data_IF_184269519380
#
_entry.id   IF_184269519380
#
_cell.length_a   1.000
_cell.length_b   1.000
_cell.length_c   1.000
_cell.angle_alpha   90.00
_cell.angle_beta   90.00
_cell.angle_gamma   90.00
#
_symmetry.space_group_name_H-M   'P 1'
#
loop_
_entity.id
_entity.type
_entity.pdbx_description
1 polymer ?
#
# COMPACT_ATOMS: atom_id res chain seq x y z
N UNK A 1 37.78 -26.90 40.18
CA UNK A 1 36.53 -26.63 39.50
C UNK A 1 36.57 -25.21 39.05
N UNK A 2 37.34 -24.73 38.31
CA UNK A 2 37.43 -23.77 37.13
C UNK A 2 36.90 -23.50 35.88
N UNK A 3 37.15 -24.78 35.23
CA UNK A 3 36.74 -25.27 34.17
C UNK A 3 35.48 -25.48 32.82
N UNK A 4 34.88 -26.10 34.10
CA UNK A 4 33.36 -26.52 33.36
C UNK A 4 32.80 -24.99 33.69
N UNK A 5 32.44 -24.38 34.30
CA UNK A 5 31.93 -23.19 35.12
C UNK A 5 32.05 -22.15 33.71
N UNK A 6 33.51 -22.27 33.25
CA UNK A 6 33.83 -20.99 32.19
C UNK A 6 33.32 -21.87 30.65
N UNK A 7 33.37 -22.83 30.18
CA UNK A 7 32.32 -24.05 29.31
C UNK A 7 31.29 -23.65 29.35
N UNK A 8 30.74 -23.74 30.28
CA UNK A 8 29.21 -23.39 30.42
C UNK A 8 28.47 -22.09 30.42
N UNK A 9 29.48 -20.66 30.99
CA UNK A 9 28.98 -19.50 30.40
C UNK A 9 29.16 -19.35 29.38
N UNK A 10 30.60 -19.69 28.18
CA UNK A 10 30.51 -19.55 26.85
C UNK A 10 29.48 -20.20 26.28
N UNK A 11 28.99 -21.06 25.95
CA UNK A 11 28.22 -21.93 25.95
C UNK A 11 26.69 -20.99 25.75
N UNK A 12 26.18 -20.52 26.86
CA UNK A 12 25.22 -19.45 27.34
C UNK A 12 25.11 -18.28 26.21
N UNK A 13 26.97 -17.81 26.27
CA UNK A 13 27.05 -16.45 25.58
C UNK A 13 26.75 -16.83 23.98
N UNK A 14 26.99 -17.97 23.39
CA UNK A 14 27.38 -18.60 21.89
C UNK A 14 25.57 -19.02 21.72
N UNK A 15 24.88 -19.05 22.73
CA UNK A 15 23.25 -19.29 22.56
C UNK A 15 22.48 -17.96 22.37
N UNK A 16 23.02 -17.37 22.95
CA UNK A 16 22.56 -15.74 23.04
C UNK A 16 22.41 -15.21 21.83
N UNK A 17 23.97 -15.51 21.16
CA UNK A 17 24.52 -14.63 20.10
C UNK A 17 23.76 -15.04 18.52
N UNK A 18 23.40 -16.97 18.55
CA UNK A 18 23.01 -17.35 18.14
C UNK A 18 21.31 -16.74 17.79
N UNK A 19 20.76 -16.67 18.87
CA UNK A 19 19.40 -16.23 19.23
C UNK A 19 19.11 -15.05 18.68
N UNK A 20 19.95 -13.92 18.96
CA UNK A 20 20.11 -12.55 18.29
C UNK A 20 20.17 -12.68 17.33
N UNK A 21 21.03 -13.63 16.39
CA UNK A 21 20.94 -13.44 14.88
C UNK A 21 20.12 -13.70 14.30
N UNK A 22 19.18 -15.11 14.82
CA UNK A 22 18.22 -15.64 14.27
C UNK A 22 17.08 -14.39 14.43
N UNK A 23 16.70 -13.71 15.15
CA UNK A 23 16.05 -12.72 15.16
C UNK A 23 16.40 -11.88 14.36
N UNK A 24 17.38 -11.30 14.55
CA UNK A 24 17.88 -9.93 13.25
C UNK A 24 17.33 -10.57 11.93
N UNK A 25 17.69 -11.55 11.74
CA UNK A 25 17.67 -12.49 10.23
C UNK A 25 15.86 -12.52 9.87
N UNK A 26 15.06 -12.79 10.79
CA UNK A 26 13.85 -13.03 10.39
C UNK A 26 13.27 -11.92 10.50
N UNK A 27 13.86 -10.47 11.44
CA UNK A 27 13.22 -9.19 11.01
C UNK A 27 13.91 -8.68 9.44
N UNK A 28 14.59 -8.92 9.32
CA UNK A 28 15.28 -8.50 7.78
C UNK A 28 14.49 -9.49 7.01
N UNK A 29 14.45 -10.91 6.84
CA UNK A 29 13.49 -11.31 5.92
C UNK A 29 12.09 -10.61 6.05
N UNK A 30 11.59 -10.01 6.90
CA UNK A 30 10.21 -9.99 6.95
C UNK A 30 9.83 -7.72 6.41
N UNK A 31 11.38 -7.36 6.72
CA UNK A 31 11.35 -6.13 6.01
C UNK A 31 11.55 -6.13 4.72
N UNK A 32 12.18 -7.70 3.99
CA UNK A 32 12.37 -7.60 2.44
C UNK A 32 11.33 -8.08 1.84
N UNK A 33 10.28 -9.01 3.22
CA UNK A 33 8.74 -9.50 2.16
C UNK A 33 7.80 -8.53 2.39
N UNK A 34 7.57 -7.04 2.97
CA UNK A 34 7.21 -5.66 3.36
C UNK A 34 7.91 -4.95 2.26
N UNK A 35 8.91 -5.33 1.60
CA UNK A 35 9.43 -3.92 0.78
C UNK A 35 8.59 -4.45 -1.03
N UNK A 36 8.15 -5.57 -0.93
CA UNK A 36 7.34 -6.15 -2.27
C UNK A 36 6.27 -4.92 -2.87
N UNK A 37 6.09 -3.66 -2.51
CA UNK A 37 5.34 -2.30 -3.07
C UNK A 37 6.34 -2.58 -3.91
N UNK A 38 5.98 -2.55 -5.43
CA UNK A 38 7.28 -1.82 -6.71
C UNK A 38 7.50 -0.47 -6.58
N UNK A 39 8.41 -0.31 -6.35
CA UNK A 39 9.12 1.08 -6.31
C UNK A 39 8.74 2.13 -7.53
N UNK A 40 7.71 2.69 -7.10
CA UNK A 40 7.46 4.24 -7.94
C UNK A 40 8.38 4.84 -8.33
N UNK A 41 8.19 4.72 -9.91
CA UNK A 41 9.44 6.01 -10.29
C UNK A 41 8.41 7.01 -10.87
N UNK A 42 9.30 7.90 -11.94
CA UNK A 42 9.19 9.26 -12.57
C UNK A 42 8.54 8.51 -13.91
N UNK A 43 8.90 7.70 -14.18
CA UNK A 43 7.52 7.33 -15.07
C UNK A 43 6.18 6.91 -14.55
N UNK A 44 6.26 6.32 -13.97
CA UNK A 44 4.62 5.68 -13.28
C UNK A 44 4.13 7.13 -12.63
N UNK A 45 4.32 7.88 -12.25
CA UNK A 45 3.88 9.09 -11.65
C UNK A 45 3.55 10.35 -12.65
N UNK A 46 4.03 9.91 -14.14
CA UNK A 46 4.06 11.43 -15.17
C UNK A 46 2.29 11.66 -15.19
N UNK A 47 1.46 11.06 -15.31
CA UNK A 47 -0.12 10.81 -15.27
C UNK A 47 -0.84 11.15 -13.80
N UNK A 48 0.01 11.81 -13.23
CA UNK A 48 -0.24 12.28 -11.47
C UNK A 48 -0.08 13.15 -11.17
N UNK A 49 1.41 13.41 -11.33
CA UNK A 49 2.25 14.41 -10.74
C UNK A 49 2.71 14.82 -12.00
N UNK A 50 2.43 16.66 -12.41
CA UNK A 50 3.43 17.39 -13.14
C UNK A 50 4.82 17.43 -12.84
N UNK A 51 5.59 17.01 -13.34
CA UNK A 51 6.78 17.44 -12.81
C UNK A 51 7.43 18.44 -13.42
N UNK A 52 6.95 19.32 -14.41
CA UNK A 52 7.13 20.42 -15.16
C UNK A 52 6.73 21.88 -14.27
N UNK A 53 5.59 21.97 -13.74
CA UNK A 53 5.23 22.36 -12.20
C UNK A 53 5.87 22.68 -11.21
N UNK A 54 6.26 21.54 -11.54
CA UNK A 54 7.48 21.23 -9.98
C UNK A 54 8.75 22.08 -10.40
N UNK A 55 9.66 21.92 -11.90
CA UNK A 55 10.63 22.23 -12.30
C UNK A 55 10.50 23.78 -12.16
N UNK A 56 9.10 24.44 -11.96
CA UNK A 56 8.68 26.28 -11.80
C UNK A 56 8.84 26.43 -10.37
N UNK A 57 9.25 24.90 -9.44
CA UNK A 57 9.23 26.18 -7.78
C UNK A 57 10.47 26.80 -7.92
N UNK A 58 12.24 26.35 -8.53
CA UNK A 58 13.14 26.99 -8.00
C UNK A 58 13.88 26.73 -9.25
N UNK A 59 15.23 27.46 -9.68
CA UNK A 59 15.88 27.65 -11.08
C UNK A 59 17.25 26.66 -10.62
N UNK A 60 17.72 26.65 -9.20
CA UNK A 60 18.46 25.52 -9.43
C UNK A 60 18.41 24.15 -9.56
N UNK A 61 19.33 23.37 -10.34
CA UNK A 61 18.93 22.37 -10.91
C UNK A 61 18.83 21.57 -9.60
N UNK A 62 19.74 21.49 -8.28
CA UNK A 62 20.25 20.28 -7.43
C UNK A 62 18.85 20.75 -6.63
N UNK A 63 17.92 22.32 -6.02
CA UNK A 63 16.91 22.31 -5.51
C UNK A 63 15.83 21.06 -6.54
N UNK A 64 15.86 20.87 -7.19
CA UNK A 64 14.93 20.81 -8.34
C UNK A 64 14.69 19.69 -7.97
N UNK A 65 16.21 18.92 -8.69
CA UNK A 65 16.27 17.57 -8.03
C UNK A 65 15.97 16.56 -6.82
N UNK A 66 16.51 17.23 -6.42
CA UNK A 66 15.53 17.10 -4.46
C UNK A 66 14.73 17.25 -4.22
N UNK A 67 13.57 17.91 -4.44
CA UNK A 67 12.32 17.82 -4.67
C UNK A 67 11.46 17.18 -5.14
N UNK A 68 12.29 16.82 -6.86
CA UNK A 68 11.58 15.42 -7.54
C UNK A 68 11.48 14.33 -6.69
N UNK A 69 12.71 13.84 -5.81
CA UNK A 69 12.81 12.90 -5.64
C UNK A 69 12.19 12.36 -4.61
N UNK A 70 11.99 13.48 -3.61
CA UNK A 70 11.08 13.66 -2.37
C UNK A 70 9.72 13.41 -1.99
N UNK A 71 9.15 14.07 -3.28
CA UNK A 71 8.14 13.80 -4.27
C UNK A 71 7.80 12.33 -4.31
N UNK A 72 8.33 12.21 -5.17
CA UNK A 72 8.12 10.44 -5.67
C UNK A 72 8.09 9.66 -4.76
N UNK A 73 9.06 9.35 -3.17
CA UNK A 73 8.99 9.08 -1.97
C UNK A 73 7.74 9.31 -1.33
N UNK A 74 7.19 10.24 -1.42
CA UNK A 74 6.06 11.10 -0.55
C UNK A 74 4.85 10.38 -1.01
N UNK A 75 4.67 10.20 -2.79
CA UNK A 75 3.81 9.46 -3.06
C UNK A 75 3.54 7.93 -2.91
N UNK A 76 4.97 7.29 -2.88
CA UNK A 76 5.18 5.79 -2.91
C UNK A 76 5.03 5.56 -1.14
N UNK A 77 5.12 6.16 -0.43
CA UNK A 77 4.73 5.84 1.25
C UNK A 77 3.43 6.00 1.11
N UNK A 78 2.48 7.13 0.75
CA UNK A 78 1.45 7.58 0.70
C UNK A 78 0.43 5.85 -0.04
N UNK A 79 0.68 5.88 -1.37
CA UNK A 79 0.68 4.72 -1.92
C UNK A 79 0.50 3.56 -1.10
N UNK A 80 1.53 2.57 -0.77
CA UNK A 80 2.21 1.67 0.53
C UNK A 80 1.06 1.85 1.72
N UNK A 81 1.30 2.94 2.35
CA UNK A 81 0.41 3.67 3.43
C UNK A 81 -1.33 2.91 3.34
N UNK A 82 -2.19 3.72 2.12
CA UNK A 82 -3.26 3.09 1.74
C UNK A 82 -3.89 1.70 1.58
N UNK A 83 -2.65 0.57 0.93
CA UNK A 83 -2.73 -0.47 0.65
C UNK A 83 -3.06 -1.60 2.18
N UNK A 84 -2.05 -1.27 2.66
CA UNK A 84 -1.59 -1.76 3.96
C UNK A 84 -2.84 -1.72 4.86
N UNK A 85 -3.39 -0.14 4.82
CA UNK A 85 -4.14 -0.16 5.72
C UNK A 85 -6.09 -0.60 5.57
N UNK A 86 -5.59 -0.71 3.86
CA UNK A 86 -6.74 -1.44 2.84
C UNK A 86 -7.39 -2.64 3.06
N UNK A 87 -6.24 -3.12 3.48
CA UNK A 87 -5.81 -4.99 4.13
C UNK A 87 -6.23 -4.85 5.77
N UNK A 88 -5.94 -4.23 6.35
CA UNK A 88 -5.87 -4.34 7.87
C UNK A 88 -7.48 -4.31 8.34
N UNK A 89 -7.93 -3.20 7.70
CA UNK A 89 -9.45 -2.84 7.52
C UNK A 89 -10.41 -3.81 6.91
N UNK A 90 -9.85 -4.33 5.73
CA UNK A 90 -11.03 -5.03 5.27
C UNK A 90 -10.87 -6.41 6.34
N UNK A 91 -9.88 -6.99 6.83
CA UNK A 91 -9.66 -8.71 8.16
C UNK A 91 -10.53 -8.39 8.60
N UNK A 92 -10.40 -6.95 9.62
CA UNK A 92 -11.48 -6.58 10.90
C UNK A 92 -12.68 -6.87 10.24
N UNK A 93 -12.80 -5.91 8.94
CA UNK A 93 -14.43 -6.01 8.49
C UNK A 93 -14.51 -7.42 8.49
N UNK A 94 -14.44 -8.17 7.79
CA UNK A 94 -14.89 -9.44 7.32
C UNK A 94 -14.78 -10.33 8.73
N UNK A 95 -14.31 -10.19 9.30
CA UNK A 95 -14.12 -10.92 10.91
C UNK A 95 -15.80 -9.98 12.19
N UNK A 96 -15.55 -8.77 11.69
CA UNK A 96 -16.49 -8.15 12.52
C UNK A 96 -17.93 -7.31 12.30
N UNK A 97 -17.66 -7.37 10.70
CA UNK A 97 -19.58 -7.09 10.02
C UNK A 97 -20.56 -7.26 10.28
N UNK A 98 -20.41 -8.10 10.06
CA UNK A 98 -21.92 -8.97 10.82
C UNK A 98 -22.03 -9.36 12.58
N UNK A 99 -20.78 -8.63 13.66
CA UNK A 99 -21.29 -9.19 14.79
C UNK A 99 -21.53 -7.68 15.80
N UNK A 100 -22.28 -8.18 16.48
CA UNK A 100 -23.29 -6.58 17.36
C UNK A 100 -24.16 -6.25 17.31
N UNK A 101 -24.52 -4.93 17.93
CA UNK A 101 -25.19 -4.05 17.81
C UNK A 101 -25.71 -3.22 16.82
N UNK A 102 -26.29 -2.30 16.45
CA UNK A 102 -26.99 -1.64 15.32
C UNK A 102 -25.52 -0.66 14.44
N UNK A 103 -24.77 -0.32 15.51
CA UNK A 103 -23.38 0.36 14.90
C UNK A 103 -22.46 -0.59 15.12
N UNK A 104 -22.74 -1.54 15.09
CA UNK A 104 -21.35 -3.02 15.15
C UNK A 104 -19.90 -2.73 15.73
N UNK A 105 -19.20 -3.88 15.77
CA UNK A 105 -18.07 -4.09 16.56
C UNK A 105 -16.99 -2.52 15.95
N UNK A 106 -16.97 -3.22 14.62
CA UNK A 106 -16.53 -2.58 13.54
C UNK A 106 -16.19 -0.78 13.55
N UNK A 107 -17.75 -0.29 13.59
CA UNK A 107 -17.38 1.01 13.70
C UNK A 107 -17.03 2.03 14.82
N UNK A 108 -17.41 1.67 16.19
CA UNK A 108 -17.05 1.76 17.33
C UNK A 108 -15.00 1.38 17.17
N UNK A 109 -14.63 0.78 16.31
CA UNK A 109 -12.99 -0.12 16.88
C UNK A 109 -12.31 1.13 15.74
N UNK A 110 -12.98 1.90 14.71
CA UNK A 110 -12.80 2.43 13.72
C UNK A 110 -12.53 4.05 14.43
N UNK A 111 -13.68 4.49 15.40
CA UNK A 111 -13.36 5.18 16.00
C UNK A 111 -12.08 5.40 16.53
N UNK A 112 -12.13 4.44 17.51
CA UNK A 112 -10.43 4.07 18.64
C UNK A 112 -9.56 4.35 17.56
N UNK A 113 -9.62 3.67 16.38
CA UNK A 113 -8.54 3.78 15.69
C UNK A 113 -8.20 5.07 14.88
N UNK A 114 -9.00 5.99 14.82
CA UNK A 114 -8.98 7.35 14.31
C UNK A 114 -9.22 7.47 12.91
N UNK A 115 -9.79 6.40 12.60
CA UNK A 115 -10.15 6.12 11.08
C UNK A 115 -11.83 6.50 10.62
N UNK A 116 -12.09 7.57 9.86
CA UNK A 116 -13.21 7.86 9.47
C UNK A 116 -13.79 6.23 8.67
N UNK A 117 -15.61 6.26 8.81
CA UNK A 117 -15.76 5.43 8.12
C UNK A 117 -15.98 5.41 6.30
N UNK A 118 -15.74 6.83 6.17
CA UNK A 118 -15.73 6.68 4.82
C UNK A 118 -14.25 6.30 4.02
N UNK A 119 -13.21 6.83 5.24
CA UNK A 119 -11.51 6.70 4.61
C UNK A 119 -11.43 5.00 4.76
N UNK A 120 -11.94 4.23 6.04
CA UNK A 120 -12.11 2.61 5.62
C UNK A 120 -12.89 2.24 4.50
N UNK A 121 -13.27 2.56 4.34
CA UNK A 121 -14.45 2.10 3.16
C UNK A 121 -13.57 2.73 1.85
N UNK A 122 -13.37 3.62 1.69
CA UNK A 122 -11.99 4.02 0.81
C UNK A 122 -11.02 3.18 0.34
N UNK A 123 -10.25 2.83 1.85
CA UNK A 123 -9.37 1.78 1.47
C UNK A 123 -9.30 0.75 0.87
N UNK A 124 -10.50 -0.48 2.00
CA UNK A 124 -11.03 -1.42 1.70
C UNK A 124 -11.27 -1.40 0.31
N UNK A 125 -12.15 -0.68 -0.39
CA UNK A 125 -12.37 -1.19 -1.80
C UNK A 125 -11.14 -1.13 -2.73
N UNK A 126 -9.98 -0.20 -2.56
CA UNK A 126 -8.91 -0.02 -3.15
C UNK A 126 -7.91 -1.60 -2.98
N UNK A 127 -7.82 -1.53 -1.35
CA UNK A 127 -7.07 -3.14 -1.59
C UNK A 127 -7.98 -3.92 -2.29
N UNK A 128 -9.04 -4.54 -2.27
CA UNK A 128 -10.29 -5.08 -2.87
C UNK A 128 -9.72 -5.19 -4.34
N UNK A 129 -9.58 -4.05 -5.09
CA UNK A 129 -9.39 -3.88 -6.29
C UNK A 129 -7.69 -4.44 -6.49
N UNK A 130 -6.74 -4.06 -6.04
CA UNK A 130 -5.28 -3.93 -5.63
C UNK A 130 -4.78 -5.92 -5.75
N UNK A 131 -5.95 -6.30 -4.86
CA UNK A 131 -5.25 -8.01 -4.84
C UNK A 131 -6.32 -8.58 -6.31
N UNK A 132 -7.31 -7.93 -6.37
CA UNK A 132 -7.79 -9.16 -8.29
C UNK A 132 -7.00 -8.69 -9.26
N UNK A 133 -6.21 -7.50 -9.43
CA UNK A 133 -5.22 -7.42 -10.63
C UNK A 133 -3.86 -8.13 -10.82
N UNK A 134 -2.53 -7.93 -11.42
CA UNK A 134 -1.28 -8.77 -11.69
C UNK A 134 -0.76 -7.63 -11.24
N UNK A 135 0.93 -7.65 -11.29
CA UNK A 135 1.47 -6.88 -10.92
C UNK A 135 1.74 -5.59 -11.15
N UNK A 136 1.39 -5.63 -12.57
CA UNK A 136 1.26 -4.35 -13.71
C UNK A 136 -0.12 -3.75 -13.17
N UNK A 137 -1.16 -4.18 -12.61
CA UNK A 137 -2.15 -3.50 -12.41
C UNK A 137 -2.36 -3.14 -11.08
N UNK A 138 -1.32 -3.79 -10.24
CA UNK A 138 -1.12 -3.09 -8.88
C UNK A 138 -0.62 -1.86 -8.55
N UNK A 139 0.54 -1.66 -9.62
CA UNK A 139 1.08 -0.14 -9.61
C UNK A 139 -0.21 0.65 -10.50
N UNK A 140 -0.76 0.56 -10.81
CA UNK A 140 -2.06 1.41 -11.51
C UNK A 140 -2.88 1.16 -9.95
N UNK A 141 -3.51 0.85 -9.60
CA UNK A 141 -4.37 0.41 -8.72
C UNK A 141 -3.87 1.36 -7.78
N UNK A 142 -2.58 1.47 -7.32
CA UNK A 142 -1.63 2.31 -6.32
C UNK A 142 -1.75 3.91 -6.38
N UNK A 143 -1.92 3.96 -7.93
CA UNK A 143 -1.60 5.18 -8.51
C UNK A 143 -2.90 6.02 -8.74
N UNK A 144 -4.45 5.37 -8.89
CA UNK A 144 -5.44 6.15 -9.64
C UNK A 144 -6.37 6.81 -8.30
N UNK A 145 -6.86 7.96 -8.76
CA UNK A 145 -7.93 8.71 -7.96
C UNK A 145 -9.34 7.98 -7.41
N UNK A 146 -9.22 7.92 -5.72
CA UNK A 146 -10.20 7.04 -5.60
C UNK A 146 -11.68 7.42 -6.38
N UNK A 147 -12.17 8.17 -6.79
CA UNK A 147 -13.24 8.10 -7.91
C UNK A 147 -12.91 7.12 -8.94
N UNK A 148 -12.12 6.80 -9.70
CA UNK A 148 -11.49 5.69 -10.79
C UNK A 148 -11.76 3.92 -9.56
N UNK A 149 -11.80 4.09 -8.63
CA UNK A 149 -11.25 3.17 -7.77
C UNK A 149 -13.03 2.97 -7.14
N UNK A 150 -13.77 3.73 -6.90
CA UNK A 150 -14.80 3.17 -6.61
C UNK A 150 -16.04 2.90 -8.17
N UNK A 151 -15.84 3.59 -8.79
CA UNK A 151 -16.54 3.55 -10.52
C UNK A 151 -16.22 1.49 -10.84
N UNK A 152 -14.97 1.23 -10.75
CA UNK A 152 -14.38 0.24 -11.75
C UNK A 152 -15.16 -0.78 -10.16
N UNK A 153 -15.22 -0.45 -8.79
CA UNK A 153 -15.60 -1.38 -8.03
C UNK A 153 -17.26 -1.16 -7.40
N UNK A 154 -18.22 -0.52 -8.35
CA UNK A 154 -19.36 -0.85 -8.54
C UNK A 154 -19.95 -1.12 -9.53
N UNK A 155 -19.39 -0.76 -10.86
CA UNK A 155 -19.49 -1.34 -12.11
C UNK A 155 -19.91 -3.04 -12.36
N UNK A 156 -21.13 -3.16 -13.09
CA UNK A 156 -21.35 -4.49 -12.99
C UNK A 156 -20.72 -5.11 -14.33
N UNK A 157 -19.42 -4.48 -14.95
CA UNK A 157 -18.43 -5.14 -15.57
C UNK A 157 -17.43 -5.05 -14.98
N UNK A 158 -17.08 -5.04 -13.57
CA UNK A 158 -15.91 -5.09 -12.85
C UNK A 158 -14.34 -5.52 -13.50
N UNK A 159 -15.14 -7.08 -14.01
CA UNK A 159 -14.35 -8.22 -14.56
C UNK A 159 -13.10 -7.30 -15.60
N UNK A 160 -14.27 -7.20 -16.67
CA UNK A 160 -14.13 -6.30 -18.12
C UNK A 160 -12.58 -5.31 -17.47
N UNK A 161 -13.00 -4.73 -16.74
CA UNK A 161 -12.12 -3.48 -16.11
C UNK A 161 -11.05 -3.81 -15.60
N UNK A 162 -10.97 -4.93 -15.03
CA UNK A 162 -10.23 -5.64 -14.24
C UNK A 162 -8.95 -6.03 -15.17
N UNK A 163 -9.82 -7.23 -16.42
CA UNK A 163 -8.88 -7.55 -17.58
C UNK A 163 -8.37 -6.52 -18.22
N UNK A 164 -8.57 -4.75 -18.11
CA UNK A 164 -8.08 -3.93 -19.18
C UNK A 164 -6.99 -3.24 -18.38
N UNK A 165 -7.10 -3.29 -17.03
CA UNK A 165 -6.02 -2.88 -16.31
C UNK A 165 -4.65 -3.72 -16.09
N UNK A 166 -4.93 -5.52 -15.87
CA UNK A 166 -4.04 -6.18 -16.27
C UNK A 166 -3.29 -5.78 -18.09
N UNK A 167 -4.25 -5.45 -18.47
CA UNK A 167 -3.17 -5.26 -19.67
C UNK A 167 -2.75 -3.74 -20.41
N UNK A 168 -2.96 -3.23 -19.20
CA UNK A 168 -1.92 -1.63 -19.05
C UNK A 168 -3.03 -0.66 -19.61
N UNK A 169 -3.68 -0.93 -19.33
CA UNK A 169 -4.73 0.59 -19.70
C UNK A 169 -4.17 1.80 -18.87
N UNK A 170 -4.43 2.86 -19.86
CA UNK A 170 -3.87 4.32 -19.30
C UNK A 170 -5.10 4.86 -18.47
N UNK A 171 -4.67 5.88 -17.36
CA UNK A 171 -6.15 6.30 -16.17
C UNK A 171 -6.64 6.77 -17.34
N UNK A 172 -5.95 7.97 -18.55
CA UNK A 172 -7.18 8.62 -19.38
C UNK A 172 -7.88 8.11 -20.25
N UNK A 173 -7.44 6.50 -20.51
CA UNK A 173 -8.53 5.59 -21.02
C UNK A 173 -9.42 5.32 -20.52
N UNK A 174 -8.77 4.45 -19.39
CA UNK A 174 -10.07 4.11 -18.43
C UNK A 174 -10.79 5.31 -17.72
N UNK A 175 -10.73 6.08 -17.75
CA UNK A 175 -11.89 7.50 -17.47
C UNK A 175 -12.69 7.44 -18.49
N UNK A 176 -12.43 7.71 -19.73
CA UNK A 176 -13.05 7.64 -20.85
C UNK A 176 -13.90 6.65 -21.36
N UNK A 177 -13.63 5.50 -20.81
CA UNK A 177 -14.25 4.19 -21.12
C UNK A 177 -15.81 3.98 -19.68
N UNK A 178 -15.19 4.57 -18.89
CA UNK A 178 -16.23 4.45 -17.56
C UNK A 178 -17.08 5.93 -18.36
N UNK A 179 -16.91 6.83 -18.56
CA UNK A 179 -17.78 8.22 -18.55
C UNK A 179 -18.74 7.41 -19.89
N UNK A 180 -18.35 6.98 -21.08
CA UNK A 180 -19.17 6.38 -21.95
C UNK A 180 -20.01 5.30 -21.58
N UNK A 181 -19.71 4.74 -20.38
CA UNK A 181 -20.47 3.60 -19.68
C UNK A 181 -21.85 3.73 -19.10
N UNK A 182 -21.72 5.56 -18.72
CA UNK A 182 -22.77 6.26 -17.33
C UNK A 182 -23.40 7.13 -18.26
N UNK A 183 -23.43 7.17 -20.06
CA UNK A 183 -24.59 8.12 -20.59
C UNK A 183 -25.51 6.82 -21.39
#
# INVERSE_FOLDING_TARGET
MSNIANKFKNRLKDKLVQENSLKIKTNEELLEKESQITALDQENLKDIIDFNLLDTLDTDKKTMNFLRENTIKIFSIQSKCVIELGKVLSDVYETLAKTGSKDGVYTKWLEISGVSPRTALNYRKRYSLYENVNENGKIFVSKIPQKLVDLVCVSETKEEYIAKINEGISRIELEKEIEYAIE
#
